data_IF_424624824570
#
_entry.id   IF_424624824570
#
_cell.length_a   1.000
_cell.length_b   1.000
_cell.length_c   1.000
_cell.angle_alpha   90.00
_cell.angle_beta   90.00
_cell.angle_gamma   90.00
#
_symmetry.space_group_name_H-M   'P 1'
#
loop_
_entity.id
_entity.type
_entity.pdbx_description
1 polymer ?
#
# COMPACT_ATOMS: atom_id res chain seq x y z
N UNK A 1 -24.59 -6.36 -4.86
CA UNK A 1 -23.47 -5.58 -5.27
C UNK A 1 -22.25 -5.85 -4.70
N UNK A 2 -21.37 -6.38 -5.13
CA UNK A 2 -20.35 -6.81 -3.91
C UNK A 2 -19.78 -5.46 -3.44
N UNK A 3 -19.54 -5.59 -1.92
CA UNK A 3 -19.26 -4.73 -1.20
C UNK A 3 -17.77 -4.31 -1.07
N UNK A 4 -17.35 -2.93 -2.03
CA UNK A 4 -15.64 -3.25 -1.71
C UNK A 4 -15.08 -2.10 -0.30
N UNK A 5 -16.34 -2.66 0.47
CA UNK A 5 -15.49 -1.54 2.16
C UNK A 5 -14.60 -2.24 2.51
N UNK A 6 -13.61 -3.48 2.11
CA UNK A 6 -12.39 -3.98 2.41
C UNK A 6 -11.55 -3.36 1.95
N UNK A 7 -11.30 -3.57 0.57
CA UNK A 7 -11.28 -3.21 -0.30
C UNK A 7 -10.21 -1.34 0.15
N UNK A 8 -11.46 -0.28 0.37
CA UNK A 8 -11.18 0.80 1.01
C UNK A 8 -10.81 1.09 2.03
N UNK A 9 -11.14 0.27 3.17
CA UNK A 9 -10.26 0.22 4.05
C UNK A 9 -8.40 -0.23 3.96
N UNK A 10 -8.27 -1.10 3.18
CA UNK A 10 -6.48 -1.52 2.86
C UNK A 10 -6.33 -0.43 2.50
N UNK A 11 -6.86 0.22 1.41
CA UNK A 11 -6.20 1.24 0.78
C UNK A 11 -6.14 2.69 1.27
N UNK A 12 -7.38 2.47 2.44
CA UNK A 12 -7.28 3.97 3.68
C UNK A 12 -6.32 3.75 4.07
N UNK A 13 -5.74 2.73 4.70
CA UNK A 13 -5.06 2.20 5.41
C UNK A 13 -3.13 2.34 4.77
N UNK A 14 -3.36 2.03 3.77
CA UNK A 14 -2.09 1.63 2.91
C UNK A 14 -1.82 3.67 2.13
N UNK A 15 -2.76 4.38 1.73
CA UNK A 15 -2.37 5.56 1.47
C UNK A 15 -1.89 6.55 3.26
N UNK A 16 -2.36 6.28 4.32
CA UNK A 16 -1.81 6.41 5.13
C UNK A 16 -0.28 6.05 5.92
N UNK A 17 -0.18 4.79 5.17
CA UNK A 17 1.23 4.58 5.36
C UNK A 17 1.90 5.14 4.49
N UNK A 18 1.66 5.78 3.64
CA UNK A 18 3.02 6.13 2.70
C UNK A 18 3.45 7.56 3.14
N UNK A 19 2.07 8.11 3.90
CA UNK A 19 2.42 9.36 4.32
C UNK A 19 2.92 9.56 5.77
N UNK A 20 3.15 8.44 6.62
CA UNK A 20 3.88 7.60 7.29
C UNK A 20 5.07 7.90 6.89
N UNK A 21 5.53 6.43 5.80
CA UNK A 21 6.69 6.76 4.91
C UNK A 21 7.20 7.80 4.73
N UNK A 22 6.79 8.91 4.51
CA UNK A 22 7.33 9.97 3.73
C UNK A 22 7.87 10.75 5.43
N UNK A 23 7.57 10.51 6.47
CA UNK A 23 7.47 11.14 8.26
C UNK A 23 8.72 10.15 8.17
N UNK A 24 9.00 8.94 7.92
CA UNK A 24 9.77 7.83 8.62
C UNK A 24 11.14 7.68 7.64
N UNK A 25 11.05 8.73 6.54
CA UNK A 25 11.81 8.58 5.49
C UNK A 25 12.29 7.15 4.67
N UNK A 26 11.37 6.68 4.64
CA UNK A 26 11.46 5.12 3.80
C UNK A 26 12.30 5.02 2.69
N UNK A 27 12.62 6.25 1.86
CA UNK A 27 13.43 6.74 0.50
C UNK A 27 14.80 5.65 1.19
N UNK A 28 15.13 5.72 2.52
CA UNK A 28 16.45 5.39 2.98
C UNK A 28 16.60 4.10 3.15
N UNK A 29 15.38 3.12 2.83
CA UNK A 29 15.15 1.95 2.98
C UNK A 29 15.30 1.42 1.89
N UNK A 30 14.56 1.91 0.99
CA UNK A 30 13.95 1.84 -0.97
C UNK A 30 14.81 1.70 -1.45
N UNK A 31 15.45 0.23 -1.79
CA UNK A 31 16.90 -0.26 -2.76
C UNK A 31 16.96 0.92 -4.14
N UNK A 32 16.21 1.20 -4.67
CA UNK A 32 16.23 2.82 -5.52
C UNK A 32 17.09 3.89 -5.13
N UNK A 33 16.16 4.39 -3.43
CA UNK A 33 16.58 5.62 -3.77
C UNK A 33 17.66 5.76 -2.31
N UNK A 34 17.61 4.25 -1.53
CA UNK A 34 18.80 4.42 -0.15
C UNK A 34 20.29 4.85 -0.51
N UNK A 35 20.05 5.06 -2.12
CA UNK A 35 21.91 5.19 -2.67
C UNK A 35 21.78 7.08 -2.82
N UNK A 36 20.61 7.41 -2.36
CA UNK A 36 20.44 8.79 -2.30
C UNK A 36 21.35 9.06 -1.41
N UNK A 37 22.58 10.65 -1.28
CA UNK A 37 23.20 10.99 -0.37
C UNK A 37 22.05 11.54 0.77
N UNK A 38 21.46 12.84 -0.20
CA UNK A 38 21.20 13.47 -0.06
C UNK A 38 19.69 13.80 0.55
N UNK A 39 19.02 13.57 1.72
CA UNK A 39 17.95 13.58 2.54
C UNK A 39 16.75 14.42 2.07
N UNK A 40 17.26 15.80 1.17
CA UNK A 40 16.11 16.62 0.82
C UNK A 40 15.90 16.31 -0.62
N UNK A 41 16.40 15.78 -1.04
CA UNK A 41 16.45 15.00 -2.79
C UNK A 41 15.64 13.56 -2.32
N UNK A 42 15.79 12.91 -1.69
CA UNK A 42 15.37 11.87 -1.43
C UNK A 42 13.81 12.02 -1.30
N UNK A 43 13.65 12.69 0.01
CA UNK A 43 12.13 13.50 0.51
C UNK A 43 11.65 14.22 -0.78
N UNK A 44 11.71 15.04 -1.72
CA UNK A 44 11.69 15.39 -3.01
C UNK A 44 11.34 14.32 -4.34
N UNK A 45 12.22 13.38 -4.56
CA UNK A 45 11.60 12.50 -5.07
C UNK A 45 10.85 11.20 -4.97
N UNK A 46 11.02 10.99 -3.61
CA UNK A 46 9.91 10.13 -3.07
C UNK A 46 8.84 10.97 -3.45
N UNK A 47 8.66 11.68 -2.73
CA UNK A 47 6.68 12.39 -2.19
C UNK A 47 6.30 12.35 -3.97
N UNK A 48 7.75 13.27 -4.81
CA UNK A 48 6.80 13.37 -6.45
C UNK A 48 6.41 12.51 -7.17
N UNK A 49 7.33 10.86 -6.60
CA UNK A 49 6.96 9.97 -7.56
C UNK A 49 5.31 9.18 -7.29
N UNK A 50 5.05 9.72 -5.99
CA UNK A 50 3.83 9.47 -5.27
C UNK A 50 2.38 10.01 -6.45
N UNK A 51 2.72 11.37 -6.90
CA UNK A 51 2.26 12.12 -7.38
C UNK A 51 1.72 11.06 -8.61
N UNK A 52 2.43 10.49 -9.44
CA UNK A 52 2.06 9.48 -10.78
C UNK A 52 1.85 8.83 -10.43
N UNK A 53 1.98 7.59 -9.49
CA UNK A 53 1.72 6.70 -8.49
C UNK A 53 0.04 6.79 -7.98
N UNK A 54 -0.14 7.79 -7.50
CA UNK A 54 -1.96 7.62 -7.05
C UNK A 54 -2.79 8.57 -8.68
N UNK A 55 -2.09 8.67 -9.15
CA UNK A 55 -2.96 9.09 -10.94
C UNK A 55 -2.90 7.54 -11.33
N UNK A 56 -2.34 6.81 -11.31
CA UNK A 56 -2.12 5.56 -11.68
C UNK A 56 -2.96 4.21 -11.12
N UNK A 57 -3.11 4.31 -9.95
CA UNK A 57 -3.51 3.75 -9.14
C UNK A 57 -5.64 4.06 -9.16
N UNK A 58 -5.87 5.38 -9.06
CA UNK A 58 -7.09 5.67 -8.98
C UNK A 58 -7.38 5.40 -10.68
N UNK A 59 -6.82 5.85 -11.71
CA UNK A 59 -7.17 5.15 -12.79
C UNK A 59 -7.29 3.47 -13.36
N UNK A 60 -6.63 3.21 -12.62
CA UNK A 60 -6.41 1.42 -12.48
C UNK A 60 -7.63 1.13 -11.57
N UNK A 61 -8.12 1.49 -10.93
CA UNK A 61 -9.75 1.31 -9.96
C UNK A 61 -10.63 1.64 -11.02
N UNK A 62 -10.47 3.56 -11.48
CA UNK A 62 -11.55 3.30 -12.06
C UNK A 62 -11.65 3.69 -13.64
N UNK A 63 -10.77 2.82 -14.34
CA UNK A 63 -11.08 2.53 -15.83
C UNK A 63 -12.15 1.69 -16.80
N UNK A 64 -12.91 1.34 -15.49
CA UNK A 64 -14.04 0.65 -16.14
C UNK A 64 -15.52 1.33 -16.31
N UNK A 65 -15.25 2.94 -16.38
CA UNK A 65 -16.43 3.73 -16.87
C UNK A 65 -17.02 3.63 -15.18
N UNK A 66 -18.18 3.31 -14.67
CA UNK A 66 -18.77 3.07 -13.51
C UNK A 66 -18.60 2.43 -12.76
N UNK A 67 -18.18 1.31 -13.13
CA UNK A 67 -17.82 0.03 -12.27
C UNK A 67 -16.35 0.37 -11.72
N UNK A 68 -16.09 -0.28 -10.77
CA UNK A 68 -14.50 -0.77 -9.94
C UNK A 68 -13.86 -1.83 -10.72
N UNK A 69 -12.88 -1.95 -11.27
CA UNK A 69 -12.04 -2.45 -11.88
C UNK A 69 -11.55 -3.78 -11.00
N UNK A 70 -11.95 -4.46 -11.23
CA UNK A 70 -11.80 -6.24 -10.43
C UNK A 70 -10.07 -6.75 -10.05
N UNK A 71 -10.01 -6.92 -11.22
CA UNK A 71 -8.71 -7.20 -11.32
C UNK A 71 -7.91 -6.57 -10.73
N UNK A 72 -7.77 -5.32 -11.26
CA UNK A 72 -6.83 -3.90 -9.88
C UNK A 72 -7.01 -4.04 -9.11
N UNK A 73 -8.19 -4.09 -8.52
CA UNK A 73 -8.65 -4.44 -6.78
C UNK A 73 -8.16 -5.77 -6.23
N UNK A 74 -7.73 -6.75 -7.03
CA UNK A 74 -7.73 -8.58 -6.52
C UNK A 74 -6.00 -7.94 -6.70
N UNK A 75 -5.42 -7.10 -7.64
CA UNK A 75 -4.03 -6.91 -7.15
C UNK A 75 -3.38 -6.25 -6.14
N UNK A 76 -4.19 -5.24 -6.30
CA UNK A 76 -3.84 -4.06 -4.68
C UNK A 76 -3.93 -4.81 -3.52
N UNK A 77 -5.03 -5.51 -3.32
CA UNK A 77 -5.35 -6.17 -2.00
C UNK A 77 -3.44 -7.29 -1.83
N UNK A 78 -4.13 -8.06 -2.90
CA UNK A 78 -2.24 -9.23 -2.82
C UNK A 78 -1.21 -8.26 -2.40
N UNK A 79 -1.30 -6.86 -2.74
CA UNK A 79 0.50 -5.79 -2.93
C UNK A 79 0.22 -5.96 -1.91
N UNK A 80 -0.93 -5.34 -0.87
CA UNK A 80 -1.16 -5.03 0.94
C UNK A 80 -0.61 -6.03 1.40
N UNK A 81 -0.76 -7.10 1.20
CA UNK A 81 -0.40 -8.66 1.71
C UNK A 81 1.18 -8.42 1.45
N UNK A 82 1.56 -8.74 0.27
CA UNK A 82 2.88 -8.61 -0.14
C UNK A 82 3.58 -7.48 0.86
N UNK A 83 3.00 -6.22 1.02
CA UNK A 83 3.75 -5.30 1.36
C UNK A 83 4.16 -5.19 2.88
N UNK A 84 3.03 -6.26 3.85
CA UNK A 84 3.47 -6.47 5.11
C UNK A 84 4.65 -7.49 5.34
N UNK A 85 4.61 -8.38 4.65
CA UNK A 85 5.91 -9.28 4.45
C UNK A 85 7.26 -8.26 3.86
N UNK A 86 7.29 -7.14 3.08
CA UNK A 86 8.56 -6.61 2.77
C UNK A 86 8.97 -5.88 3.92
N UNK A 87 7.97 -5.14 4.36
CA UNK A 87 8.48 -4.54 5.48
C UNK A 87 8.57 -5.81 6.85
N UNK A 88 8.15 -6.87 6.94
CA UNK A 88 8.78 -7.63 7.92
C UNK A 88 10.59 -8.18 7.46
N UNK A 89 10.93 -8.36 5.95
CA UNK A 89 11.95 -9.15 5.33
C UNK A 89 13.10 -7.40 5.75
N UNK A 90 12.60 -6.06 6.10
CA UNK A 90 13.25 -5.10 5.74
C UNK A 90 13.15 -4.48 7.46
N UNK A 91 12.63 -4.81 8.27
CA UNK A 91 12.57 -4.67 9.65
C UNK A 91 14.40 -4.69 10.48
N UNK A 92 15.38 -5.88 10.12
CA UNK A 92 16.26 -5.46 10.22
C UNK A 92 17.40 -4.39 9.91
N UNK A 93 16.82 -3.64 8.77
CA UNK A 93 17.69 -2.65 8.18
C UNK A 93 17.70 -1.85 8.92
N UNK A 94 19.25 -1.00 8.91
CA UNK A 94 20.09 -0.38 9.51
C UNK A 94 18.92 1.46 9.83
N UNK A 95 18.28 1.72 8.79
CA UNK A 95 17.92 2.66 8.61
C UNK A 95 16.12 2.27 8.75
N UNK A 96 15.40 1.18 9.44
CA UNK A 96 14.29 1.30 8.93
C UNK A 96 14.02 1.84 10.08
N UNK A 97 12.51 2.95 9.75
CA UNK A 97 11.93 3.70 11.48
C UNK A 97 10.73 3.29 11.55
N UNK A 98 10.33 3.06 11.10
CA UNK A 98 8.68 1.96 11.50
C UNK A 98 8.63 1.24 12.79
N UNK A 99 8.86 1.67 14.15
CA UNK A 99 9.56 1.08 15.19
C UNK A 99 8.25 1.50 16.66
N UNK A 100 7.09 1.88 15.59
CA UNK A 100 6.13 2.50 16.59
C UNK A 100 4.66 1.27 16.62
N UNK A 101 3.79 1.41 17.40
CA UNK A 101 2.93 0.40 16.90
C UNK A 101 1.79 1.14 15.97
N UNK A 102 1.61 2.71 16.12
CA UNK A 102 0.91 3.44 15.06
C UNK A 102 0.91 3.11 13.11
N UNK A 103 2.48 3.17 12.96
CA UNK A 103 3.45 2.36 11.70
C UNK A 103 2.80 1.17 11.26
N UNK A 104 3.16 0.04 12.61
CA UNK A 104 2.57 -1.03 12.57
C UNK A 104 1.02 -1.59 12.02
N UNK A 105 0.11 -0.33 12.66
CA UNK A 105 -1.30 -0.52 13.10
C UNK A 105 -1.88 -0.45 10.84
N UNK A 106 -0.90 0.52 10.62
CA UNK A 106 -1.16 0.78 9.29
C UNK A 106 -0.56 0.17 8.36
N UNK A 107 0.53 -0.43 7.93
CA UNK A 107 1.16 -1.83 7.49
C UNK A 107 0.17 -2.83 7.71
N UNK A 108 0.04 -3.20 8.93
CA UNK A 108 -0.55 -4.74 9.35
C UNK A 108 -2.32 -4.17 8.56
N UNK A 109 -2.63 -3.00 9.08
CA UNK A 109 -3.80 -3.12 8.88
C UNK A 109 -4.43 -3.41 7.52
N UNK A 110 -3.36 -2.83 6.53
CA UNK A 110 -3.48 -2.72 4.78
C UNK A 110 -3.65 -4.30 4.40
N UNK A 111 -2.51 -5.05 5.16
CA UNK A 111 -2.45 -6.53 4.80
C UNK A 111 -3.60 -7.29 5.29
N UNK A 112 -4.06 -6.76 6.30
CA UNK A 112 -5.55 -7.61 7.15
C UNK A 112 -6.82 -7.41 6.05
N UNK A 113 -7.15 -5.82 5.74
CA UNK A 113 -8.20 -5.62 5.40
C UNK A 113 -7.92 -6.18 3.54
N UNK A 114 -7.01 -5.95 3.20
CA UNK A 114 -7.14 -6.85 1.58
C UNK A 114 -7.52 -8.31 1.92
N UNK A 115 -6.46 -8.96 2.73
CA UNK A 115 -7.28 -10.59 2.81
C UNK A 115 -8.22 -10.70 3.29
N UNK A 116 -9.06 -9.77 3.75
CA UNK A 116 -10.33 -10.24 4.36
C UNK A 116 -11.14 -9.53 2.82
N UNK A 117 -11.00 -8.75 2.17
CA UNK A 117 -11.32 -8.63 0.85
C UNK A 117 -11.65 -9.59 -0.24
N UNK A 118 -10.55 -10.22 -0.20
CA UNK A 118 -10.17 -11.13 -1.19
C UNK A 118 -10.79 -12.15 -0.65
N UNK A 119 -10.82 -13.27 0.85
CA UNK A 119 -11.96 -14.27 1.21
C UNK A 119 -13.44 -13.90 1.26
N UNK A 120 -13.99 -12.92 1.07
CA UNK A 120 -15.33 -12.21 1.31
C UNK A 120 -15.56 -12.82 -0.59
N UNK A 121 -14.83 -11.46 -1.04
CA UNK A 121 -15.18 -11.62 -2.72
C UNK A 121 -14.58 -13.34 -3.53
N UNK A 122 -13.79 -14.56 -3.07
CA UNK A 122 -13.85 -15.39 -3.68
C UNK A 122 -15.33 -16.13 -2.79
N UNK A 123 -15.42 -16.11 -1.52
CA UNK A 123 -16.50 -16.71 -1.00
C UNK A 123 -17.37 -16.34 -1.87
N UNK A 124 -18.37 -15.01 -2.24
CA UNK A 124 -19.19 -14.85 -3.18
C UNK A 124 -19.47 -15.64 -4.75
N UNK A 125 -17.86 -15.60 -5.54
CA UNK A 125 -17.88 -16.07 -6.08
C UNK A 125 -18.42 -17.21 -6.79
N UNK A 126 -17.95 -18.69 -5.12
CA UNK A 126 -18.56 -19.52 -5.37
C UNK A 126 -19.83 -20.00 -4.80
N UNK A 127 -20.92 -18.78 -4.32
CA UNK A 127 -22.12 -19.03 -4.44
C UNK A 127 -23.22 -18.59 -5.54
N UNK A 128 -22.49 -18.28 -6.91
CA UNK A 128 -23.85 -17.69 -7.41
C UNK A 128 -23.01 -18.64 -8.76
#
# INVERSE_FOLDING_TARGET
>A
MPSYIFFFVALGFLLTHEMDAVRRHEWQVFPLLSRLRDDERGYTLFTALHVPLYVLLLWGIFTNGTTINRFFVTGLDIFCIVHVLLHLLLIKHPRYQFNNWFSWTLIVGAGIAGGIDLLFRAATTATG
#
